data_IF_708005129630
#
_entry.id   IF_708005129630
#
_cell.length_a   1.000
_cell.length_b   1.000
_cell.length_c   1.000
_cell.angle_alpha   90.00
_cell.angle_beta   90.00
_cell.angle_gamma   90.00
#
_symmetry.space_group_name_H-M   'P 1'
#
loop_
_entity.id
_entity.type
_entity.pdbx_description
1 polymer ?
#
# COMPACT_ATOMS: atom_id res chain seq x y z
N UNK A 1 8.33 0.48 4.16
CA UNK A 1 6.88 1.04 3.02
C UNK A 1 6.55 1.83 3.79
N UNK A 2 6.53 3.24 3.20
CA UNK A 2 5.80 4.78 3.43
C UNK A 2 4.62 4.61 2.85
N UNK A 3 3.47 4.96 3.64
CA UNK A 3 2.54 5.32 3.68
C UNK A 3 2.09 6.58 3.10
N UNK A 4 2.14 6.34 1.91
CA UNK A 4 1.59 7.83 1.18
C UNK A 4 0.06 8.74 0.86
N UNK A 5 -0.87 7.87 1.24
CA UNK A 5 -2.18 8.23 1.58
C UNK A 5 -3.09 7.05 1.86
N UNK A 6 -3.91 6.96 2.46
CA UNK A 6 -5.22 6.17 2.88
C UNK A 6 -6.15 6.15 1.81
N UNK A 7 -6.91 4.57 1.45
CA UNK A 7 -7.91 4.32 0.50
C UNK A 7 -8.49 3.38 0.69
N UNK A 8 -9.94 3.66 0.18
CA UNK A 8 -11.07 2.00 0.44
C UNK A 8 -10.16 0.82 0.62
N UNK A 9 -10.41 0.31 1.46
CA UNK A 9 -10.23 -1.05 1.46
C UNK A 9 -9.80 -1.33 2.98
N UNK A 10 -9.57 -2.57 3.21
CA UNK A 10 -9.20 -3.31 4.25
C UNK A 10 -8.20 -2.16 5.15
N UNK A 11 -8.81 -1.96 6.43
CA UNK A 11 -7.98 -1.65 7.37
C UNK A 11 -6.17 -1.85 7.37
N UNK A 12 -5.48 -1.09 7.19
CA UNK A 12 -3.77 -1.35 7.43
C UNK A 12 -3.46 -2.26 6.68
N UNK A 13 -4.34 -2.82 5.53
CA UNK A 13 -3.77 -3.57 4.34
C UNK A 13 -3.01 -2.63 3.04
N UNK A 14 -2.12 -2.78 2.52
CA UNK A 14 -1.64 -2.19 1.20
C UNK A 14 -2.63 -2.81 0.26
N UNK A 15 -3.07 -1.54 -0.05
CA UNK A 15 -4.19 -2.17 -1.37
C UNK A 15 -3.48 -1.54 -3.15
N UNK A 16 -3.00 -0.73 -3.01
CA UNK A 16 -2.25 -0.20 -3.69
C UNK A 16 -0.53 0.23 -4.22
N UNK A 17 0.49 -0.21 -4.80
CA UNK A 17 1.39 0.51 -4.60
C UNK A 17 1.80 1.41 -5.81
N UNK A 18 1.97 2.36 -5.45
CA UNK A 18 2.55 3.91 -6.47
C UNK A 18 3.30 3.72 -7.16
N UNK A 19 4.43 3.76 -6.08
CA UNK A 19 5.98 3.45 -6.40
C UNK A 19 6.93 2.36 -5.59
N UNK A 20 7.74 1.49 -6.86
CA UNK A 20 8.30 1.02 -6.38
C UNK A 20 9.49 0.98 -5.34
N UNK A 21 9.90 0.53 -4.38
CA UNK A 21 10.95 0.61 -3.46
C UNK A 21 11.92 -0.39 -3.94
N UNK A 22 12.85 0.03 -3.43
CA UNK A 22 14.31 -0.46 -3.60
C UNK A 22 15.20 -0.81 -2.25
N UNK A 23 15.37 -1.89 -2.04
CA UNK A 23 16.53 -2.30 -1.05
C UNK A 23 17.85 -2.97 -1.53
N UNK A 24 18.71 -2.69 -1.56
CA UNK A 24 20.27 -3.08 -1.98
C UNK A 24 20.92 -3.83 -0.50
N UNK A 25 20.89 -5.08 -0.44
CA UNK A 25 21.57 -5.97 0.63
C UNK A 25 20.35 -5.84 2.07
N UNK A 26 21.03 -5.64 3.05
CA UNK A 26 20.18 -4.46 4.14
C UNK A 26 19.91 -3.39 4.42
N UNK A 27 20.21 -2.03 3.26
CA UNK A 27 20.15 -0.84 3.07
C UNK A 27 18.80 -0.55 2.17
N UNK A 28 17.99 -0.03 2.83
CA UNK A 28 16.85 0.42 1.85
C UNK A 28 17.24 1.63 1.43
N UNK A 29 17.27 1.67 0.27
CA UNK A 29 17.66 3.26 -0.68
C UNK A 29 16.68 3.66 -0.92
N UNK A 30 15.19 3.27 -1.48
CA UNK A 30 14.35 3.94 -1.47
C UNK A 30 13.21 3.21 -0.32
N UNK A 31 11.89 3.83 0.45
CA UNK A 31 11.08 3.17 0.66
C UNK A 31 10.15 3.04 -0.59
N UNK A 32 9.24 1.55 -0.71
CA UNK A 32 8.01 1.88 -2.07
C UNK A 32 6.60 2.86 -0.94
N UNK A 33 6.53 3.59 -1.90
CA UNK A 33 5.32 4.29 -1.58
C UNK A 33 3.91 3.40 -1.66
N UNK A 34 3.19 3.59 -0.68
CA UNK A 34 1.93 2.82 -1.09
C UNK A 34 0.29 3.42 -0.56
N UNK A 35 -0.60 2.66 -0.82
CA UNK A 35 -1.50 3.36 -0.67
C UNK A 35 -2.13 2.27 0.48
N UNK A 36 -2.59 2.30 1.68
CA UNK A 36 -3.23 1.64 2.87
C UNK A 36 -4.52 1.87 2.79
N UNK A 37 -5.50 1.05 3.19
CA UNK A 37 -6.78 0.78 3.22
C UNK A 37 -7.11 1.53 5.07
N UNK A 38 -8.09 2.03 4.93
CA UNK A 38 -8.71 2.50 5.65
C UNK A 38 -10.40 2.31 6.37
N UNK A 39 -10.46 1.28 6.19
CA UNK A 39 -11.53 0.00 6.55
C UNK A 39 -12.53 0.34 5.78
N UNK A 40 -12.77 0.94 4.76
CA UNK A 40 -13.84 1.39 3.96
C UNK A 40 -13.37 0.34 2.87
N UNK A 41 -14.18 -0.87 3.41
CA UNK A 41 -14.15 -2.16 2.11
C UNK A 41 -15.56 -1.80 0.96
N UNK A 42 -14.90 -1.67 -0.18
CA UNK A 42 -15.88 -1.75 -1.06
C UNK A 42 -16.01 -3.01 -1.55
N UNK A 43 -16.84 -3.60 -0.58
CA UNK A 43 -17.56 -5.41 -1.55
C UNK A 43 -16.78 -4.70 -3.14
N UNK A 44 -16.16 -5.29 -3.66
CA UNK A 44 -15.99 -5.84 -5.15
C UNK A 44 -17.08 -7.51 -4.94
N UNK A 45 -18.03 -7.23 -5.28
CA UNK A 45 -18.61 -7.99 -6.07
C UNK A 45 -18.07 -8.42 -7.11
N UNK A 46 -17.55 -9.58 -7.45
CA UNK A 46 -16.52 -10.50 -8.29
C UNK A 46 -18.45 -11.21 -8.82
N UNK A 47 -18.96 -10.31 -9.88
CA UNK A 47 -20.13 -11.22 -10.13
C UNK A 47 -19.99 -12.03 -11.55
#
# INVERSE_FOLDING_TARGET
HEAAMQGKGKEGIVIEELQKGYKFQDRVIRPARVVVGNGEEEEKKEA
#
